data_IF_210843485394
#
_entry.id   IF_210843485394
#
_cell.length_a   1.000
_cell.length_b   1.000
_cell.length_c   1.000
_cell.angle_alpha   90.00
_cell.angle_beta   90.00
_cell.angle_gamma   90.00
#
_symmetry.space_group_name_H-M   'P 1'
#
loop_
_entity.id
_entity.type
_entity.pdbx_description
1 polymer ?
#
# COMPACT_ATOMS: atom_id res chain seq x y z
N UNK A 1 0.98 14.48 20.54
CA UNK A 1 1.73 13.10 19.74
C UNK A 1 0.80 13.10 18.18
N UNK A 2 1.02 12.83 17.23
CA UNK A 2 0.18 13.15 16.30
C UNK A 2 0.37 11.58 15.98
N UNK A 3 -1.08 10.91 15.97
CA UNK A 3 -1.11 9.20 16.43
C UNK A 3 -1.30 8.26 15.25
N UNK A 4 -0.36 8.47 14.28
CA UNK A 4 -0.75 7.91 12.79
C UNK A 4 -0.56 6.66 13.04
N UNK A 5 0.05 5.40 14.21
CA UNK A 5 -0.13 4.47 14.59
C UNK A 5 -1.63 3.91 14.55
N UNK A 6 -2.09 4.16 14.63
CA UNK A 6 -3.97 4.05 15.19
C UNK A 6 -4.33 4.32 13.92
N UNK A 7 -4.07 4.29 12.41
CA UNK A 7 -4.49 4.22 11.23
C UNK A 7 -4.80 2.60 10.87
N UNK A 8 -5.92 1.91 10.03
CA UNK A 8 -5.82 0.89 9.37
C UNK A 8 -4.44 0.76 9.00
N UNK A 9 -4.19 -0.20 8.98
CA UNK A 9 -2.66 -0.94 8.43
C UNK A 9 -1.49 0.04 9.30
N UNK A 10 -1.67 0.77 10.70
CA UNK A 10 -0.62 1.25 11.70
C UNK A 10 0.45 1.77 11.25
N UNK A 11 0.28 3.06 9.94
CA UNK A 11 0.77 3.96 9.67
C UNK A 11 0.50 5.12 8.13
N UNK A 12 0.93 6.30 8.48
CA UNK A 12 0.61 7.10 7.61
C UNK A 12 0.38 6.87 6.01
N UNK A 13 0.98 5.79 5.53
CA UNK A 13 1.00 5.52 4.20
C UNK A 13 -0.31 5.39 4.05
N UNK A 14 -1.60 4.98 4.50
CA UNK A 14 -2.72 4.26 4.24
C UNK A 14 -3.51 5.52 3.57
N UNK A 15 -2.82 7.33 3.74
CA UNK A 15 -3.59 8.10 3.79
C UNK A 15 -3.36 7.81 2.38
N UNK A 16 -1.80 8.52 1.90
CA UNK A 16 -1.77 8.22 0.55
C UNK A 16 -2.34 7.07 -0.56
N UNK A 17 -1.80 6.20 -0.46
CA UNK A 17 -2.16 4.83 -1.19
C UNK A 17 -3.99 4.96 -0.98
N UNK A 18 -4.78 5.31 -0.31
CA UNK A 18 -6.01 5.27 -0.68
C UNK A 18 -6.42 6.44 -1.87
N UNK A 19 -5.83 7.29 -1.45
CA UNK A 19 -6.30 8.29 -2.46
C UNK A 19 -4.98 8.19 -3.85
N UNK A 20 -4.47 7.46 -4.56
CA UNK A 20 -4.22 7.04 -5.16
C UNK A 20 -4.47 5.96 -6.34
N UNK A 21 -5.12 4.97 -5.35
CA UNK A 21 -6.07 4.02 -5.88
C UNK A 21 -7.40 4.41 -6.39
N UNK A 22 -7.91 5.69 -5.78
CA UNK A 22 -9.18 5.91 -6.07
C UNK A 22 -8.75 6.73 -7.27
N UNK A 23 -7.78 7.19 -7.31
CA UNK A 23 -7.22 8.34 -8.84
C UNK A 23 -7.17 6.82 -9.80
N UNK A 24 -6.51 5.75 -9.58
CA UNK A 24 -6.25 4.85 -10.58
C UNK A 24 -7.27 4.06 -10.71
N UNK A 25 -8.28 4.12 -10.13
CA UNK A 25 -9.84 3.52 -10.11
C UNK A 25 -10.44 4.10 -11.55
N UNK A 26 -10.27 6.15 -10.92
CA UNK A 26 -10.78 7.02 -12.08
C UNK A 26 -10.24 6.84 -13.19
N UNK A 27 -9.01 6.56 -13.15
CA UNK A 27 -8.17 6.57 -14.36
C UNK A 27 -8.48 5.58 -15.03
N UNK A 28 -9.61 4.58 -15.28
CA UNK A 28 -10.09 3.49 -15.82
C UNK A 28 -8.42 1.41 -15.74
N UNK A 29 -8.06 2.10 -14.36
CA UNK A 29 -7.03 1.07 -14.55
C UNK A 29 -7.44 -0.29 -13.48
N UNK A 30 -7.02 -1.54 -13.92
CA UNK A 30 -7.62 -2.29 -13.64
C UNK A 30 -7.01 -2.88 -12.68
N UNK A 31 -5.56 -2.37 -12.44
CA UNK A 31 -4.16 -3.12 -11.90
C UNK A 31 -3.23 -1.89 -10.92
N UNK A 32 -3.02 -2.40 -9.64
CA UNK A 32 -1.94 -1.21 -8.86
C UNK A 32 -0.72 -1.96 -8.99
N UNK A 33 0.52 -1.58 -9.13
CA UNK A 33 2.24 -1.82 -8.52
C UNK A 33 2.68 -1.31 -7.39
N UNK A 34 3.46 -1.11 -7.00
CA UNK A 34 4.02 -0.56 -5.87
C UNK A 34 5.61 -1.39 -4.97
N UNK A 35 6.36 -0.09 -4.77
CA UNK A 35 7.79 -0.90 -4.32
C UNK A 35 8.16 -0.50 -3.22
N UNK A 36 8.30 -1.60 -2.19
CA UNK A 36 8.53 -1.16 -0.83
C UNK A 36 9.52 -1.82 -0.10
N UNK A 37 10.05 -1.38 0.91
CA UNK A 37 11.52 -1.24 1.60
C UNK A 37 10.85 -1.87 3.14
N UNK A 38 10.48 -1.02 3.99
CA UNK A 38 10.24 -1.55 5.67
C UNK A 38 8.41 -1.92 5.60
N UNK A 39 7.92 -2.72 4.57
CA UNK A 39 6.54 -2.86 4.02
C UNK A 39 5.36 -2.25 4.07
N UNK A 40 5.35 -1.48 4.88
CA UNK A 40 4.18 -0.57 5.18
C UNK A 40 3.59 -0.18 4.07
N UNK A 41 4.24 0.86 3.38
CA UNK A 41 3.76 0.56 1.94
C UNK A 41 3.31 0.02 1.03
N UNK A 42 3.50 -1.43 0.83
CA UNK A 42 3.47 -2.10 -0.04
C UNK A 42 1.84 -2.89 0.96
N UNK A 43 1.67 -2.99 2.52
CA UNK A 43 0.74 -3.04 2.94
C UNK A 43 0.15 -2.13 3.02
N UNK A 44 -0.01 -1.17 2.38
CA UNK A 44 -0.91 -0.11 2.78
C UNK A 44 -1.46 -0.33 0.92
N UNK A 45 -0.53 -0.44 0.40
CA UNK A 45 -1.30 -0.67 -1.26
C UNK A 45 -2.44 -1.93 -1.28
N UNK A 46 -2.01 -3.03 -1.09
CA UNK A 46 -2.38 -4.26 -1.09
C UNK A 46 -3.97 -4.01 -0.37
N UNK A 47 -4.18 -3.55 0.77
CA UNK A 47 -5.02 -3.19 1.43
C UNK A 47 -6.26 -2.40 0.39
N UNK A 48 -5.73 -1.41 0.10
CA UNK A 48 -6.59 -0.82 -0.96
C UNK A 48 -6.83 -1.17 -2.34
N UNK A 49 -6.24 -2.04 -3.03
CA UNK A 49 -5.89 -2.97 -4.08
C UNK A 49 -7.31 -3.67 -3.80
N UNK A 50 -7.21 -4.43 -2.79
CA UNK A 50 -8.34 -5.62 -1.87
C UNK A 50 -9.95 -4.98 -2.17
N UNK A 51 -9.51 -3.63 -1.38
CA UNK A 51 -10.66 -2.95 -1.11
C UNK A 51 -11.76 -2.16 -2.05
N UNK A 52 -10.73 -2.18 -3.62
CA UNK A 52 -11.41 -1.41 -4.39
C UNK A 52 -11.39 -2.13 -5.69
N UNK A 53 -10.99 -3.68 -5.63
CA UNK A 53 -11.37 -4.67 -6.33
C UNK A 53 -10.24 -4.35 -7.85
N UNK A 54 -9.18 -3.89 -7.28
CA UNK A 54 -7.86 -3.84 -7.84
C UNK A 54 -6.90 -4.96 -7.95
N UNK A 55 -6.41 -5.35 -8.97
CA UNK A 55 -5.15 -6.79 -8.90
C UNK A 55 -3.87 -5.86 -8.38
N UNK A 56 -3.01 -6.56 -7.43
CA UNK A 56 -1.94 -5.53 -6.76
C UNK A 56 -0.90 -6.58 -6.79
N UNK A 57 0.27 -6.10 -7.37
CA UNK A 57 1.43 -6.70 -7.04
C UNK A 57 2.50 -5.57 -6.29
N UNK A 58 3.28 -5.83 -5.16
CA UNK A 58 4.06 -5.58 -4.28
C UNK A 58 5.03 -5.56 -4.75
N UNK A 59 6.52 -5.15 -5.10
CA UNK A 59 8.15 -5.63 -5.83
C UNK A 59 8.89 -5.17 -3.80
N UNK A 60 9.16 -5.82 -3.11
CA UNK A 60 10.08 -5.91 -1.89
C UNK A 60 11.31 -6.46 -2.21
N UNK A 61 12.71 -5.27 -1.90
CA UNK A 61 13.72 -6.32 -1.78
C UNK A 61 14.20 -7.05 -1.38
N UNK A 62 15.08 -8.63 -1.33
CA UNK A 62 15.02 -9.63 -0.90
C UNK A 62 16.15 -9.39 0.62
N UNK A 63 16.75 -8.23 0.28
CA UNK A 63 17.07 -8.09 1.66
C UNK A 63 15.93 -7.48 2.86
N UNK A 64 14.96 -6.61 2.67
CA UNK A 64 14.50 -6.06 3.09
C UNK A 64 13.23 -6.97 3.32
N UNK A 65 13.05 -8.00 3.05
CA UNK A 65 11.72 -9.33 3.46
C UNK A 65 12.75 -9.76 4.11
N UNK A 66 13.98 -10.69 4.19
CA UNK A 66 14.46 -10.62 5.56
C UNK A 66 14.57 -9.95 6.41
N UNK A 67 14.42 -8.99 6.80
CA UNK A 67 15.07 -8.15 7.57
C UNK A 67 13.63 -7.96 8.71
N UNK A 68 12.77 -8.21 7.78
CA UNK A 68 11.29 -7.65 8.07
C UNK A 68 9.94 -9.07 8.23
N UNK A 69 10.77 -10.30 8.00
CA UNK A 69 9.55 -11.21 8.67
C UNK A 69 9.58 -10.98 10.04
#
# INVERSE_FOLDING_TARGET
>A
LKHEDLLHGGAHKLNNTLGQALLAKRAGKDRLIAETGAGQHGTATAMVGALLNLDTTVYMGRHDMQRQE
#
